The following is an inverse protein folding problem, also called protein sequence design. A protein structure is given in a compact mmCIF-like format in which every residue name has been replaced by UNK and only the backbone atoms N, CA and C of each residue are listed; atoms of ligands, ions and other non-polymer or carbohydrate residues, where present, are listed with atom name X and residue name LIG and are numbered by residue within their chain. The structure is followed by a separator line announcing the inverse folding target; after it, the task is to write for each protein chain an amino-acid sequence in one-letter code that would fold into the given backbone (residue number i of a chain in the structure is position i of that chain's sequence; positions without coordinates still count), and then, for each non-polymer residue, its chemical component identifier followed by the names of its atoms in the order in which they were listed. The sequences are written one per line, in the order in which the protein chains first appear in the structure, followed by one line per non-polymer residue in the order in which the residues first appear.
data_IF_997072692527
#
_entry.id   IF_997072692527
#
_cell.length_a   1.000
_cell.length_b   1.000
_cell.length_c   1.000
_cell.angle_alpha   90.00
_cell.angle_beta   90.00
_cell.angle_gamma   90.00
#
_symmetry.space_group_name_H-M   'P 1'
#
loop_
_entity.id
_entity.type
_entity.pdbx_description
1 polymer ?
#
# COMPACT_ATOMS: atom_id res chain seq x y z
N UNK A 1 -51.49 16.66 -14.88
CA UNK A 1 -50.54 15.93 -14.43
C UNK A 1 -49.43 15.23 -15.57
N UNK A 2 -48.55 15.72 -16.01
CA UNK A 2 -47.32 15.07 -17.32
C UNK A 2 -46.14 15.71 -16.45
N UNK A 3 -45.27 14.98 -16.16
CA UNK A 3 -44.03 15.18 -15.23
C UNK A 3 -43.05 15.74 -16.96
N UNK A 4 -41.89 16.43 -16.30
CA UNK A 4 -40.77 17.19 -17.38
C UNK A 4 -39.87 15.28 -17.63
N UNK A 5 -38.76 15.49 -18.66
CA UNK A 5 -38.08 14.09 -18.38
C UNK A 5 -37.24 14.78 -18.04
N UNK A 6 -36.90 13.43 -16.89
CA UNK A 6 -35.55 13.74 -16.07
C UNK A 6 -34.17 13.19 -16.93
N UNK A 7 -33.84 13.92 -18.07
CA UNK A 7 -32.20 13.38 -18.58
C UNK A 7 -31.38 13.13 -17.48
N UNK A 8 -30.91 11.90 -17.12
CA UNK A 8 -29.75 11.51 -16.19
C UNK A 8 -28.60 12.04 -16.97
N UNK A 9 -28.10 12.99 -17.25
CA UNK A 9 -26.74 13.03 -17.42
C UNK A 9 -25.84 11.41 -16.67
N UNK A 10 -25.62 10.47 -17.04
CA UNK A 10 -24.39 9.88 -16.50
C UNK A 10 -23.16 9.92 -16.89
N UNK A 11 -22.58 11.02 -15.90
CA UNK A 11 -21.00 11.57 -15.39
C UNK A 11 -20.62 10.03 -15.68
N UNK A 12 -20.23 10.06 -17.29
CA UNK A 12 -18.58 9.20 -16.95
C UNK A 12 -17.87 9.72 -17.00
N UNK A 13 -17.18 9.05 -15.34
CA UNK A 13 -15.82 9.53 -14.71
C UNK A 13 -14.52 8.86 -15.56
N UNK A 14 -14.11 10.29 -16.23
CA UNK A 14 -13.01 9.88 -17.23
C UNK A 14 -12.27 9.65 -15.81
N UNK A 15 -11.51 8.28 -16.52
CA UNK A 15 -10.43 8.10 -15.85
C UNK A 15 -9.25 9.07 -16.20
N UNK A 16 -9.28 9.68 -14.25
CA UNK A 16 -7.62 10.74 -14.31
C UNK A 16 -6.34 10.24 -14.52
N UNK A 17 -5.57 10.65 -14.60
CA UNK A 17 -4.17 10.20 -15.70
C UNK A 17 -3.31 9.53 -14.39
N UNK A 18 -3.89 9.10 -13.19
CA UNK A 18 -3.20 8.55 -12.02
C UNK A 18 -2.53 7.04 -12.56
N UNK A 19 -3.60 6.18 -13.46
CA UNK A 19 -3.10 4.54 -13.79
C UNK A 19 -1.33 4.21 -13.21
N UNK A 20 -0.96 5.15 -13.03
CA UNK A 20 0.93 4.78 -13.81
C UNK A 20 1.81 5.33 -11.90
N UNK A 21 1.09 5.90 -11.25
CA UNK A 21 1.84 5.79 -10.06
C UNK A 21 2.57 4.89 -9.16
N UNK A 22 1.59 3.75 -9.01
CA UNK A 22 2.04 2.40 -8.20
C UNK A 22 2.85 2.10 -9.15
N UNK A 23 2.96 1.63 -10.49
CA UNK A 23 4.01 0.92 -11.04
C UNK A 23 5.52 1.96 -11.14
N UNK A 24 5.57 2.97 -11.14
CA UNK A 24 6.17 3.93 -11.23
C UNK A 24 6.96 4.33 -9.65
N UNK A 25 6.20 4.01 -8.92
CA UNK A 25 6.81 4.10 -7.71
C UNK A 25 7.81 2.91 -6.96
N UNK A 26 6.57 1.16 -7.79
CA UNK A 26 7.15 -0.06 -7.74
C UNK A 26 8.63 0.09 -8.19
N UNK A 27 8.54 0.74 -9.61
CA UNK A 27 9.95 0.45 -10.54
C UNK A 27 11.23 1.27 -9.78
N UNK A 28 10.93 2.34 -9.05
CA UNK A 28 11.52 3.54 -8.31
C UNK A 28 12.47 2.68 -7.33
N UNK A 29 11.44 2.13 -6.41
CA UNK A 29 11.88 1.11 -5.29
C UNK A 29 12.64 -0.06 -5.85
N UNK A 30 12.44 -0.56 -6.90
CA UNK A 30 13.27 -2.11 -6.58
C UNK A 30 14.55 -1.75 -7.99
N UNK A 31 14.64 -0.27 -8.13
CA UNK A 31 15.73 0.47 -8.87
C UNK A 31 17.21 0.74 -7.76
N UNK A 32 16.54 1.19 -6.58
CA UNK A 32 16.89 1.74 -5.18
C UNK A 32 17.55 0.41 -4.94
N UNK A 33 16.95 -0.49 -4.82
CA UNK A 33 17.14 -1.92 -4.35
C UNK A 33 18.24 -2.74 -5.02
N UNK A 34 18.14 -2.69 -6.44
CA UNK A 34 19.10 -2.98 -7.65
C UNK A 34 20.59 -2.37 -6.95
N UNK A 35 20.95 -0.91 -7.38
CA UNK A 35 21.77 -0.36 -6.83
C UNK A 35 22.68 -1.00 -5.82
N UNK A 36 22.07 -1.54 -4.58
CA UNK A 36 23.14 -1.95 -3.67
C UNK A 36 24.05 -3.46 -4.05
N UNK A 37 24.97 -2.94 -3.36
CA UNK A 37 26.39 -3.69 -4.37
C UNK A 37 26.11 -5.01 -3.42
N UNK A 38 25.88 -5.19 -2.39
CA UNK A 38 26.10 -6.39 -1.43
C UNK A 38 25.23 -6.68 -0.69
N UNK A 39 24.52 -7.87 -1.29
CA UNK A 39 23.63 -8.60 -0.16
C UNK A 39 22.81 -8.12 1.56
N UNK A 40 24.59 -7.57 2.02
CA UNK A 40 23.75 -7.09 3.42
C UNK A 40 23.49 -5.99 3.70
N UNK A 41 23.79 -5.19 2.59
CA UNK A 41 23.43 -4.01 2.24
C UNK A 41 22.15 -3.67 1.89
N UNK A 42 21.18 -4.35 0.98
CA UNK A 42 19.78 -4.85 1.00
C UNK A 42 19.16 -5.00 2.21
N UNK A 43 20.04 -5.69 3.32
CA UNK A 43 19.05 -6.34 4.45
C UNK A 43 18.97 -4.54 5.08
N UNK A 44 20.41 -3.86 5.58
CA UNK A 44 20.52 -2.57 6.25
C UNK A 44 19.71 -1.72 5.88
N UNK A 45 19.50 -1.51 4.19
CA UNK A 45 18.43 -0.84 3.82
C UNK A 45 17.23 -0.70 4.18
N UNK A 46 16.60 -2.20 3.95
CA UNK A 46 15.49 -2.93 4.30
C UNK A 46 15.12 -2.19 6.30
N UNK A 47 15.97 -2.27 6.70
CA UNK A 47 16.01 -2.30 7.92
C UNK A 47 15.34 -0.75 8.26
N UNK A 48 16.83 0.38 7.65
CA UNK A 48 16.31 1.32 7.43
C UNK A 48 14.75 2.06 7.46
N UNK A 49 14.31 1.17 6.52
CA UNK A 49 13.07 1.40 5.85
C UNK A 49 11.98 1.34 7.27
N UNK A 50 12.55 0.32 8.40
CA UNK A 50 11.42 -0.14 9.08
C UNK A 50 11.60 0.60 10.03
N UNK A 51 12.91 1.55 10.79
CA UNK A 51 13.16 2.10 11.48
C UNK A 51 12.47 3.81 11.08
N UNK A 52 13.28 4.42 9.98
CA UNK A 52 12.54 5.65 9.76
C UNK A 52 10.98 6.02 9.57
N UNK A 53 10.57 4.85 8.59
CA UNK A 53 9.64 5.41 7.33
C UNK A 53 8.24 4.86 7.57
N UNK A 54 7.79 3.80 8.71
CA UNK A 54 6.67 3.12 9.01
C UNK A 54 5.50 4.26 10.23
N UNK A 55 4.56 4.29 9.62
CA UNK A 55 3.67 5.15 10.21
C UNK A 55 3.22 4.28 11.03
N UNK A 56 2.68 5.62 12.64
CA UNK A 56 2.44 4.67 13.76
C UNK A 56 1.34 3.89 13.40
N UNK A 57 0.67 3.23 14.33
CA UNK A 57 -0.42 2.47 14.14
C UNK A 57 -1.36 3.43 14.57
N UNK A 58 -2.98 3.22 13.99
CA UNK A 58 -3.55 4.43 14.23
C UNK A 58 -4.38 4.39 15.70
N UNK A 59 -4.52 2.78 15.99
CA UNK A 59 -5.17 2.42 17.16
C UNK A 59 -4.08 1.92 17.96
N UNK A 60 -4.63 2.20 19.72
CA UNK A 60 -2.86 2.22 20.62
C UNK A 60 -2.35 0.77 20.92
N UNK A 61 -2.70 -0.19 19.70
CA UNK A 61 -2.29 -1.37 19.76
C UNK A 61 -2.78 -2.38 18.74
N UNK A 62 -1.72 -3.09 17.99
CA UNK A 62 -2.47 -4.31 16.96
C UNK A 62 -3.18 -4.82 17.39
N UNK A 63 -4.16 -5.77 16.83
CA UNK A 63 -5.44 -6.56 17.52
C UNK A 63 -5.45 -7.75 16.88
N UNK A 64 -5.81 -8.71 17.05
CA UNK A 64 -6.03 -10.02 16.58
C UNK A 64 -6.73 -10.21 15.34
N UNK A 65 -7.89 -9.21 15.70
CA UNK A 65 -8.91 -8.99 14.04
C UNK A 65 -7.64 -8.48 12.79
N UNK A 66 -7.09 -7.64 13.27
CA UNK A 66 -6.25 -7.17 12.00
C UNK A 66 -4.95 -7.91 11.48
N UNK A 67 -4.50 -9.10 12.41
CA UNK A 67 -3.41 -9.78 12.00
C UNK A 67 -3.40 -10.86 10.58
N UNK A 68 -2.66 -10.89 9.61
CA UNK A 68 -2.27 -11.40 8.72
C UNK A 68 -2.01 -12.41 8.93
N UNK A 69 -2.31 -13.55 8.67
CA UNK A 69 -2.16 -15.40 8.84
C UNK A 69 -1.23 -15.87 7.47
N UNK A 70 -0.70 -16.68 8.04
CA UNK A 70 0.66 -17.63 7.42
C UNK A 70 1.98 -17.25 7.03
N UNK A 71 2.25 -15.71 7.61
CA UNK A 71 3.49 -15.47 8.24
C UNK A 71 4.22 -16.30 9.71
N UNK A 72 5.52 -16.66 9.08
CA UNK A 72 5.97 -16.64 10.89
C UNK A 72 5.95 -15.63 11.58
N UNK A 73 7.05 -14.77 11.20
CA UNK A 73 6.25 -13.53 11.80
C UNK A 73 5.11 -13.01 11.87
N UNK A 74 4.73 -12.19 13.00
CA UNK A 74 2.94 -11.90 12.71
C UNK A 74 3.04 -9.98 12.52
N UNK A 75 1.79 -10.18 11.72
CA UNK A 75 2.15 -8.71 10.87
C UNK A 75 1.05 -8.04 11.19
N UNK A 76 0.83 -7.60 11.48
CA UNK A 76 -1.21 -6.63 11.71
C UNK A 76 -1.09 -5.28 10.54
N UNK A 77 -2.35 -5.59 9.71
CA UNK A 77 -2.28 -4.69 8.61
C UNK A 77 -4.40 -3.61 8.47
N UNK A 78 -3.60 -2.46 8.90
CA UNK A 78 -5.17 -1.74 8.39
C UNK A 78 -4.79 -0.87 7.20
N UNK A 79 -6.26 -1.23 6.43
CA UNK A 79 -6.45 -0.66 5.41
C UNK A 79 -8.10 0.03 5.13
N UNK A 80 -7.81 0.94 4.95
CA UNK A 80 -9.09 2.12 5.02
C UNK A 80 -8.69 3.21 3.58
N UNK A 81 -10.39 3.29 2.94
CA UNK A 81 -10.30 4.13 2.07
C UNK A 81 -10.32 5.70 2.87
N UNK A 82 -9.82 6.92 2.53
CA UNK A 82 -10.46 7.97 2.89
C UNK A 82 -11.56 8.47 1.66
N UNK A 83 -12.02 10.07 2.55
CA UNK A 83 -12.48 10.31 1.94
C UNK A 83 -12.72 10.81 0.31
N UNK A 84 -11.37 10.71 -0.51
CA UNK A 84 -11.11 11.36 -1.63
C UNK A 84 -11.08 9.83 -2.45
N UNK A 85 -11.24 8.74 -1.72
CA UNK A 85 -11.56 7.82 -2.69
C UNK A 85 -9.99 6.87 -2.57
N UNK A 86 -8.93 6.88 -2.17
CA UNK A 86 -7.55 7.02 -1.87
C UNK A 86 -7.65 5.83 -0.88
N UNK A 87 -6.47 4.80 -0.50
CA UNK A 87 -6.10 3.38 0.03
C UNK A 87 -5.19 4.08 0.78
N UNK A 88 -5.28 4.26 1.97
CA UNK A 88 -4.62 4.77 3.45
C UNK A 88 -3.84 3.03 3.72
N UNK A 89 -2.80 2.62 4.46
CA UNK A 89 -2.53 1.66 4.83
C UNK A 89 -1.50 2.05 6.27
N UNK A 90 -1.90 0.84 7.33
CA UNK A 90 -0.86 1.07 8.59
C UNK A 90 -0.52 -0.31 8.44
N UNK A 91 0.54 -0.76 9.09
CA UNK A 91 1.41 -2.24 9.38
C UNK A 91 2.11 -1.73 10.27
N UNK A 92 2.25 -3.10 11.03
CA UNK A 92 3.26 -3.68 11.99
C UNK A 92 3.63 -5.00 12.13
N UNK A 93 4.65 -5.21 12.76
CA UNK A 93 5.55 -6.94 13.10
C UNK A 93 5.94 -6.81 14.15
N UNK A 94 6.09 -7.79 14.39
CA UNK A 94 7.11 -8.56 15.76
C UNK A 94 8.38 -8.73 14.91
N UNK A 95 8.84 -8.40 13.52
CA UNK A 95 10.69 -9.03 12.97
C UNK A 95 10.52 -7.40 11.94
N UNK A 96 11.96 -7.06 12.36
CA UNK A 96 12.38 -5.79 12.03
C UNK A 96 12.35 -5.64 10.45
N UNK A 97 12.94 -7.00 9.96
CA UNK A 97 12.49 -7.24 8.21
C UNK A 97 11.46 -7.14 8.62
N UNK A 98 10.19 -8.19 8.67
CA UNK A 98 8.79 -8.15 8.28
C UNK A 98 8.15 -6.40 8.36
N UNK A 99 8.90 -5.59 8.83
CA UNK A 99 8.36 -4.17 9.13
C UNK A 99 8.80 -3.62 8.01
N UNK A 100 10.25 -3.60 7.72
CA UNK A 100 10.97 -3.02 6.49
C UNK A 100 9.98 -3.45 5.14
N UNK A 101 9.91 -4.47 5.01
CA UNK A 101 8.93 -5.58 4.10
C UNK A 101 7.22 -4.29 3.99
N UNK A 102 6.69 -4.25 4.90
CA UNK A 102 5.91 -3.34 5.36
C UNK A 102 5.70 -1.89 4.80
N UNK A 103 6.84 -1.39 5.48
CA UNK A 103 6.91 -0.13 4.71
C UNK A 103 7.56 0.20 3.41
N UNK A 104 8.13 -0.56 2.61
CA UNK A 104 8.42 -0.59 1.34
C UNK A 104 6.95 -1.01 0.62
N UNK A 105 5.94 -1.50 0.70
CA UNK A 105 4.82 -1.57 -0.01
C UNK A 105 3.80 -0.70 0.34
N UNK A 106 3.91 -0.08 1.54
CA UNK A 106 3.03 1.09 2.46
C UNK A 106 3.43 2.10 1.39
N UNK A 107 4.34 2.27 1.05
CA UNK A 107 5.22 3.29 0.40
C UNK A 107 5.05 3.31 -0.99
N UNK A 108 4.53 2.16 -1.89
CA UNK A 108 4.35 2.00 -2.88
C UNK A 108 2.89 1.86 -2.94
N UNK A 109 2.02 1.54 -2.39
CA UNK A 109 0.67 1.79 -2.40
C UNK A 109 -0.37 2.67 -1.59
N UNK A 110 0.32 3.50 -1.24
CA UNK A 110 -0.36 4.84 -0.20
C UNK A 110 -0.49 5.68 -0.70
N UNK A 111 -2.17 5.75 -0.92
CA UNK A 111 -2.31 6.99 -1.60
C UNK A 111 -2.88 7.27 -3.03
N UNK A 112 -2.68 5.82 -3.17
CA UNK A 112 -3.70 5.03 -4.55
C UNK A 112 -5.16 4.80 -4.84
N UNK A 113 -5.34 4.36 -5.88
CA UNK A 113 -6.88 4.79 -5.73
C UNK A 113 -6.95 3.20 -5.81
N UNK A 114 -8.13 2.65 -5.09
CA UNK A 114 -8.51 1.42 -4.93
C UNK A 114 -8.17 -0.05 -6.52
N UNK A 115 -8.45 1.01 -7.37
CA UNK A 115 -8.19 -0.08 -8.88
C UNK A 115 -6.83 -0.44 -9.08
N UNK A 116 -5.95 0.66 -8.47
CA UNK A 116 -4.36 0.51 -8.94
C UNK A 116 -4.10 -0.51 -8.11
N UNK A 117 -4.92 -0.41 -6.72
CA UNK A 117 -3.64 -1.35 -5.65
C UNK A 117 -4.45 -2.68 -5.92
N UNK A 118 -5.72 -2.83 -6.58
CA UNK A 118 -6.22 -4.33 -7.32
C UNK A 118 -5.58 -4.99 -8.26
N UNK A 119 -4.75 -4.38 -8.92
CA UNK A 119 -3.66 -4.74 -10.42
C UNK A 119 -2.44 -4.94 -9.98
N UNK A 120 -2.36 -4.88 -8.89
CA UNK A 120 -0.61 -5.44 -7.94
C UNK A 120 -0.71 -6.73 -7.43
N UNK A 121 -0.66 -7.27 -8.81
CA UNK A 121 -1.52 -8.74 -8.42
C UNK A 121 0.06 -9.77 -7.38
N UNK A 122 -0.29 -10.07 -6.16
CA UNK A 122 0.78 -10.91 -5.71
C UNK A 122 1.06 -12.02 -6.53
N UNK A 123 2.14 -12.29 -7.10
CA UNK A 123 3.05 -13.58 -7.35
C UNK A 123 2.55 -14.87 -7.00
N UNK A 124 1.15 -15.02 -6.81
CA UNK A 124 0.82 -16.42 -6.04
C UNK A 124 0.46 -17.24 -7.41
N UNK A 125 1.86 -17.99 -7.57
CA UNK A 125 1.83 -19.46 -8.19
C UNK A 125 1.68 -20.84 -7.13
#
# INVERSE_FOLDING_TARGET
SKNPPFTCSAVASSPSPTTDLVPSKLHDLVAEFHSLPEPADCLKHLLHYASAFLPPFPNSSPVDSNRVMGCTARVWLEATLDQHGKMRFWADSDSEVTRGYCTCLIWVLDSAALEEVLRVLPLIY
#
